data_IF_340178014647
#
_entry.id   IF_340178014647
#
_cell.length_a   1.000
_cell.length_b   1.000
_cell.length_c   1.000
_cell.angle_alpha   90.00
_cell.angle_beta   90.00
_cell.angle_gamma   90.00
#
_symmetry.space_group_name_H-M   'P 1'
#
loop_
_entity.id
_entity.type
_entity.pdbx_description
1 polymer ?
#
# COMPACT_ATOMS: atom_id res chain seq x y z
N UNK A 1 11.73 -3.24 -79.76
CA UNK A 1 12.39 -4.31 -78.87
C UNK A 1 13.21 -3.57 -77.49
N UNK A 2 12.58 -3.10 -76.28
CA UNK A 2 12.94 -2.20 -75.46
C UNK A 2 13.77 -3.25 -74.51
N UNK A 3 15.01 -3.23 -74.16
CA UNK A 3 16.06 -3.67 -73.40
C UNK A 3 15.96 -3.06 -71.98
N UNK A 4 15.00 -3.56 -70.83
CA UNK A 4 14.92 -3.20 -70.04
C UNK A 4 16.06 -2.76 -68.87
N UNK A 5 17.41 -2.95 -69.37
CA UNK A 5 18.37 -3.47 -68.26
C UNK A 5 19.37 -2.40 -67.87
N UNK A 6 19.43 -1.62 -68.78
CA UNK A 6 20.51 -0.46 -68.75
C UNK A 6 20.51 0.43 -67.81
N UNK A 7 19.46 1.39 -67.98
CA UNK A 7 19.23 2.31 -66.51
C UNK A 7 19.01 2.09 -65.08
N UNK A 8 19.56 1.07 -64.44
CA UNK A 8 19.05 0.56 -63.53
C UNK A 8 20.71 0.38 -63.07
N UNK A 9 21.53 -0.27 -64.07
CA UNK A 9 23.19 -0.26 -63.77
C UNK A 9 23.84 1.69 -63.66
N UNK A 10 23.49 2.14 -64.23
CA UNK A 10 24.32 3.77 -64.48
C UNK A 10 23.52 4.12 -63.62
N UNK A 11 22.15 4.38 -62.76
CA UNK A 11 21.62 4.89 -62.02
C UNK A 11 21.60 4.81 -60.18
N UNK A 12 22.60 3.15 -60.13
CA UNK A 12 23.08 2.67 -59.03
C UNK A 12 24.56 2.63 -58.73
N UNK A 13 25.39 3.39 -59.84
CA UNK A 13 26.81 3.70 -60.17
C UNK A 13 26.74 5.34 -60.16
N UNK A 14 26.43 6.10 -59.29
CA UNK A 14 26.64 7.92 -59.63
C UNK A 14 28.15 8.00 -59.10
N UNK A 15 28.88 8.01 -60.01
CA UNK A 15 30.53 8.66 -59.85
C UNK A 15 31.14 8.93 -58.38
N UNK A 16 30.07 9.88 -58.23
CA UNK A 16 30.21 10.84 -56.81
C UNK A 16 30.06 9.60 -55.71
N UNK A 17 29.11 8.80 -55.76
CA UNK A 17 28.94 7.71 -54.61
C UNK A 17 30.00 6.42 -54.42
N UNK A 18 30.53 6.35 -55.87
CA UNK A 18 31.68 5.19 -56.01
C UNK A 18 32.70 5.72 -55.53
N UNK A 19 33.34 7.47 -55.29
CA UNK A 19 34.22 8.20 -54.96
C UNK A 19 34.32 8.05 -53.40
N UNK A 20 32.92 8.38 -53.24
CA UNK A 20 32.57 8.26 -51.18
C UNK A 20 33.16 6.85 -51.11
N UNK A 21 32.58 5.99 -51.30
CA UNK A 21 32.77 4.41 -50.99
C UNK A 21 34.60 4.05 -51.42
N UNK A 22 35.10 4.77 -52.43
CA UNK A 22 36.43 4.71 -52.28
C UNK A 22 37.31 5.51 -51.53
N UNK A 23 37.03 6.81 -50.94
CA UNK A 23 37.72 7.19 -49.86
C UNK A 23 37.47 6.61 -48.55
N UNK A 24 36.07 6.00 -48.27
CA UNK A 24 36.32 5.16 -47.15
C UNK A 24 36.81 4.36 -47.50
N UNK A 25 36.56 3.30 -48.33
CA UNK A 25 37.76 2.31 -47.93
C UNK A 25 39.13 2.14 -48.05
N UNK A 26 39.77 3.13 -48.35
CA UNK A 26 40.64 3.66 -48.07
C UNK A 26 41.08 4.31 -46.38
N UNK A 27 40.16 5.06 -45.82
CA UNK A 27 40.20 5.54 -44.47
C UNK A 27 40.05 4.07 -43.99
N UNK A 28 38.80 3.07 -43.98
CA UNK A 28 39.12 1.66 -43.45
C UNK A 28 40.51 0.97 -43.56
N UNK A 29 41.33 0.72 -45.07
CA UNK A 29 42.63 0.56 -44.68
C UNK A 29 43.58 1.17 -43.84
N UNK A 30 43.44 2.60 -43.81
CA UNK A 30 44.41 2.74 -43.01
C UNK A 30 44.44 2.62 -41.37
N UNK A 31 42.83 2.77 -41.15
CA UNK A 31 42.38 1.93 -39.47
C UNK A 31 43.08 0.59 -39.42
N UNK A 32 42.98 -0.28 -40.36
CA UNK A 32 43.21 -1.88 -40.31
C UNK A 32 44.68 -2.12 -40.03
N UNK A 33 45.44 -0.82 -40.70
CA UNK A 33 47.18 -0.85 -40.92
C UNK A 33 47.48 -0.81 -39.28
N UNK A 34 47.00 0.46 -39.05
CA UNK A 34 47.16 0.99 -37.42
C UNK A 34 46.46 -0.17 -36.32
N UNK A 35 45.63 -0.56 -36.75
CA UNK A 35 45.26 -1.65 -35.33
C UNK A 35 45.96 -2.98 -35.76
N UNK A 36 46.53 -3.61 -36.90
CA UNK A 36 47.54 -4.43 -37.44
C UNK A 36 48.62 -4.01 -36.64
N UNK A 37 49.20 -3.02 -36.96
CA UNK A 37 50.33 -2.48 -35.77
C UNK A 37 50.52 -2.75 -33.89
N UNK A 38 49.15 -2.51 -33.75
CA UNK A 38 48.91 -2.18 -32.15
C UNK A 38 48.54 -3.96 -32.15
N UNK A 39 47.25 -4.66 -32.74
CA UNK A 39 47.17 -6.10 -32.16
C UNK A 39 47.90 -7.68 -32.95
N UNK A 40 48.43 -7.01 -33.82
CA UNK A 40 48.83 -7.91 -34.95
C UNK A 40 47.66 -8.86 -35.61
N UNK A 41 47.57 -9.98 -35.48
CA UNK A 41 46.48 -10.71 -36.22
C UNK A 41 44.94 -11.34 -35.71
N UNK A 42 45.35 -10.50 -34.16
CA UNK A 42 44.29 -10.99 -33.38
C UNK A 42 43.36 -9.91 -32.93
N UNK A 43 43.00 -9.04 -34.12
CA UNK A 43 41.60 -8.30 -34.02
C UNK A 43 40.54 -8.87 -33.62
N UNK A 44 39.19 -7.95 -32.67
CA UNK A 44 38.21 -8.11 -32.21
C UNK A 44 37.19 -7.56 -33.28
N UNK A 45 36.61 -8.43 -33.31
CA UNK A 45 35.25 -8.57 -34.37
C UNK A 45 34.48 -7.06 -33.51
N UNK A 46 34.63 -6.08 -34.56
CA UNK A 46 33.74 -4.62 -34.42
C UNK A 46 32.62 -4.17 -35.51
N UNK A 47 32.13 -3.89 -34.57
CA UNK A 47 30.94 -2.89 -36.17
C UNK A 47 31.56 -2.33 -36.95
N UNK A 48 31.33 -2.37 -38.33
CA UNK A 48 31.79 -1.50 -39.63
C UNK A 48 30.83 -0.27 -39.98
N UNK A 49 31.22 1.15 -38.99
CA UNK A 49 30.03 2.22 -39.39
C UNK A 49 30.46 3.22 -39.07
N UNK A 50 29.99 3.94 -39.74
CA UNK A 50 30.78 5.60 -40.57
C UNK A 50 31.18 6.11 -38.80
N UNK A 51 30.43 5.99 -37.62
CA UNK A 51 30.61 6.60 -36.58
C UNK A 51 32.20 5.98 -35.81
N UNK A 52 31.82 4.60 -36.24
CA UNK A 52 32.96 3.93 -35.91
C UNK A 52 34.52 4.02 -36.22
N UNK A 53 34.38 4.46 -38.10
CA UNK A 53 35.94 5.39 -38.62
C UNK A 53 36.36 6.26 -38.10
N UNK A 54 34.95 7.17 -37.51
CA UNK A 54 35.70 8.33 -37.45
C UNK A 54 36.36 8.46 -35.66
N UNK A 55 35.20 7.43 -34.88
CA UNK A 55 36.11 7.65 -33.74
C UNK A 55 37.71 6.69 -33.83
N UNK A 56 37.69 5.79 -34.58
CA UNK A 56 39.02 5.21 -34.67
C UNK A 56 40.17 6.11 -35.57
N UNK A 57 39.82 6.96 -36.11
CA UNK A 57 40.64 7.55 -36.60
C UNK A 57 40.94 9.20 -36.11
N UNK A 58 40.18 9.48 -35.30
CA UNK A 58 40.48 10.19 -34.42
C UNK A 58 41.32 9.78 -33.08
N UNK A 59 41.07 8.56 -32.46
CA UNK A 59 41.82 7.50 -31.75
C UNK A 59 43.41 7.49 -32.48
N UNK A 60 43.03 6.91 -33.78
CA UNK A 60 44.54 6.36 -34.36
C UNK A 60 45.67 8.16 -34.45
N UNK A 61 45.30 9.45 -34.63
CA UNK A 61 45.81 10.45 -34.67
C UNK A 61 45.99 10.79 -33.36
N UNK A 62 45.05 10.61 -32.46
CA UNK A 62 45.28 11.28 -30.69
C UNK A 62 46.99 10.21 -30.32
N UNK A 63 46.83 8.82 -30.98
CA UNK A 63 48.00 7.78 -30.66
C UNK A 63 49.19 7.95 -31.05
N UNK A 64 49.33 8.79 -32.68
CA UNK A 64 50.10 9.33 -33.00
C UNK A 64 50.83 10.48 -32.75
N UNK A 65 50.00 11.16 -32.51
CA UNK A 65 50.60 12.33 -31.25
C UNK A 65 51.56 11.67 -30.13
N UNK A 66 50.52 11.27 -29.53
CA UNK A 66 51.06 11.02 -28.25
C UNK A 66 52.81 10.11 -28.43
N UNK A 67 52.65 9.12 -29.28
CA UNK A 67 53.90 8.14 -29.84
C UNK A 67 54.93 9.11 -29.50
N UNK A 68 54.59 10.46 -31.05
CA UNK A 68 55.81 11.55 -31.17
C UNK A 68 56.19 12.28 -30.26
N UNK A 69 55.04 12.68 -28.98
CA UNK A 69 55.62 12.73 -27.79
C UNK A 69 56.64 12.08 -26.99
N UNK A 70 56.07 11.44 -27.13
CA UNK A 70 57.10 9.92 -26.14
C UNK A 70 58.49 10.05 -26.89
N UNK A 71 58.52 9.96 -28.01
CA UNK A 71 59.57 9.42 -28.67
C UNK A 71 60.78 10.47 -28.41
N UNK A 72 60.03 12.46 -28.66
CA UNK A 72 60.73 13.17 -28.37
C UNK A 72 61.18 13.66 -26.79
N UNK A 73 60.20 13.21 -26.16
CA UNK A 73 60.93 13.41 -24.83
C UNK A 73 61.63 12.21 -24.53
N UNK A 74 61.86 10.95 -24.93
CA UNK A 74 62.50 10.09 -24.82
C UNK A 74 64.14 10.69 -25.10
N UNK A 75 64.20 11.30 -26.75
CA UNK A 75 65.36 11.91 -27.41
C UNK A 75 65.74 13.10 -26.37
N UNK A 76 65.20 13.72 -26.27
CA UNK A 76 65.53 14.81 -25.18
C UNK A 76 66.30 14.20 -24.03
N UNK A 77 65.63 13.42 -23.28
CA UNK A 77 66.27 13.15 -22.47
C UNK A 77 67.68 12.09 -22.30
N UNK A 78 67.60 11.32 -23.38
CA UNK A 78 68.53 10.60 -24.31
C UNK A 78 70.00 11.99 -23.80
N UNK A 79 69.68 12.85 -25.02
CA UNK A 79 70.64 14.20 -25.13
C UNK A 79 71.03 14.79 -23.87
N UNK A 80 70.38 14.77 -23.16
CA UNK A 80 70.15 15.72 -21.74
C UNK A 80 71.23 14.89 -20.45
N UNK A 81 70.98 13.47 -20.55
CA UNK A 81 71.45 12.17 -19.93
C UNK A 81 73.39 12.76 -20.90
N UNK A 82 73.22 12.51 -21.95
CA UNK A 82 74.94 12.80 -22.26
C UNK A 82 75.11 13.55 -22.07
N UNK A 83 74.83 14.95 -21.95
CA UNK A 83 74.99 16.56 -21.34
C UNK A 83 76.02 16.63 -20.20
N UNK A 84 74.68 15.71 -19.17
CA UNK A 84 74.94 15.73 -17.79
C UNK A 84 76.26 14.76 -17.50
N UNK A 85 76.62 13.79 -17.99
CA UNK A 85 77.03 13.31 -17.98
C UNK A 85 78.67 13.46 -18.16
N UNK A 86 78.91 14.48 -18.82
CA UNK A 86 80.11 15.32 -18.82
C UNK A 86 80.70 16.26 -17.51
N UNK A 87 79.32 16.72 -17.35
CA UNK A 87 79.47 17.83 -15.82
C UNK A 87 79.47 16.93 -14.99
N UNK A 88 79.88 16.28 -14.19
CA UNK A 88 80.14 15.44 -13.18
C UNK A 88 81.08 16.06 -11.99
N UNK A 89 80.94 17.47 -12.04
CA UNK A 89 81.90 18.04 -10.82
C UNK A 89 81.19 18.86 -10.05
N UNK A 90 80.43 18.41 -9.00
CA UNK A 90 79.76 19.16 -8.28
C UNK A 90 77.99 18.82 -7.97
N UNK A 91 77.91 17.28 -7.44
CA UNK A 91 76.56 16.61 -7.18
C UNK A 91 75.80 17.91 -6.26
N UNK A 92 75.95 18.43 -5.46
CA UNK A 92 75.15 19.53 -4.63
C UNK A 92 74.69 20.62 -5.61
N UNK A 93 75.48 21.60 -6.67
CA UNK A 93 75.58 22.36 -7.43
C UNK A 93 74.46 21.52 -8.83
N UNK A 94 74.53 20.84 -8.79
CA UNK A 94 73.95 19.95 -9.91
C UNK A 94 71.88 19.93 -9.09
N UNK A 95 72.05 19.76 -8.19
CA UNK A 95 70.63 19.82 -7.00
C UNK A 95 70.15 21.10 -7.13
N UNK A 96 70.91 22.02 -7.00
CA UNK A 96 70.47 23.45 -6.44
C UNK A 96 70.33 24.02 -7.88
N UNK A 97 71.11 24.17 -9.24
CA UNK A 97 70.46 24.57 -10.30
C UNK A 97 69.21 23.94 -10.91
N UNK A 98 69.02 22.77 -10.46
CA UNK A 98 67.81 21.62 -11.14
C UNK A 98 66.77 22.67 -9.97
N UNK A 99 66.77 22.67 -9.03
CA UNK A 99 65.85 23.15 -8.16
C UNK A 99 65.56 24.63 -8.45
N UNK A 100 66.77 24.94 -8.60
CA UNK A 100 66.29 27.04 -9.48
C UNK A 100 65.58 27.13 -10.88
N UNK A 101 66.00 25.89 -11.21
CA UNK A 101 65.31 26.06 -13.19
C UNK A 101 64.25 25.11 -12.95
N UNK A 102 63.52 24.84 -12.14
CA UNK A 102 62.19 24.36 -11.71
C UNK A 102 61.04 25.57 -11.45
N UNK A 103 60.28 25.99 -11.76
CA UNK A 103 59.38 27.23 -11.88
C UNK A 103 58.68 26.87 -10.71
N UNK A 104 57.61 27.71 -10.01
CA UNK A 104 57.03 27.57 -9.31
C UNK A 104 55.81 26.09 -9.35
N UNK A 105 55.63 25.80 -10.45
CA UNK A 105 54.76 24.61 -10.54
C UNK A 105 55.34 23.37 -10.63
N UNK A 106 56.65 23.47 -11.16
CA UNK A 106 57.37 22.38 -10.74
C UNK A 106 57.75 21.67 -9.38
N UNK A 107 57.87 22.95 -8.11
CA UNK A 107 58.42 22.66 -6.89
C UNK A 107 57.19 22.43 -5.91
N UNK A 108 55.34 22.91 -6.33
CA UNK A 108 54.23 22.12 -6.09
C UNK A 108 54.23 20.59 -6.76
N UNK A 109 54.19 20.74 -7.34
CA UNK A 109 54.22 18.83 -7.70
C UNK A 109 55.76 18.31 -7.07
N UNK A 110 56.67 18.62 -7.06
CA UNK A 110 57.59 17.75 -6.28
C UNK A 110 57.05 17.49 -4.80
N UNK A 111 56.81 19.00 -4.47
CA UNK A 111 56.01 18.49 -2.93
C UNK A 111 54.61 17.71 -2.41
N UNK A 112 53.80 17.59 -3.43
CA UNK A 112 52.85 16.11 -3.94
C UNK A 112 53.48 15.68 -3.92
N UNK A 113 54.29 15.11 -4.57
CA UNK A 113 55.22 13.83 -5.24
C UNK A 113 55.40 13.45 -3.74
N UNK A 114 56.65 14.37 -3.00
CA UNK A 114 56.76 14.31 -0.99
C UNK A 114 56.00 13.91 -0.44
N UNK A 115 54.60 14.74 -0.56
CA UNK A 115 53.82 14.23 0.09
C UNK A 115 53.16 13.06 -0.18
N UNK A 116 52.90 12.61 -0.94
CA UNK A 116 52.01 11.33 -1.81
C UNK A 116 53.11 9.93 -0.89
N UNK A 117 54.75 10.31 -1.65
CA UNK A 117 55.54 9.01 -1.22
C UNK A 117 55.37 8.61 0.43
N UNK A 118 55.35 9.76 1.26
CA UNK A 118 54.86 9.59 2.64
C UNK A 118 53.66 9.01 2.68
N UNK A 119 53.07 9.53 2.78
CA UNK A 119 51.79 8.60 2.36
C UNK A 119 51.75 7.38 2.34
N UNK A 120 52.03 6.87 0.99
CA UNK A 120 51.95 5.65 0.21
C UNK A 120 53.30 4.84 1.11
N UNK A 121 54.48 5.24 1.47
CA UNK A 121 55.74 4.69 2.04
C UNK A 121 56.16 4.58 1.34
N UNK A 122 56.50 5.05 -0.10
CA UNK A 122 57.02 4.24 -1.79
C UNK A 122 57.27 5.65 -1.88
N UNK A 123 59.14 5.38 -2.45
CA UNK A 123 59.65 6.97 -3.27
C UNK A 123 59.62 6.21 -4.71
N UNK A 124 59.06 5.02 -5.47
CA UNK A 124 58.80 4.73 -7.08
C UNK A 124 57.58 5.53 -7.37
N UNK A 125 57.30 6.38 -8.51
CA UNK A 125 57.08 7.33 -8.80
C UNK A 125 55.23 6.21 -9.56
N UNK A 126 55.69 4.85 -10.08
CA UNK A 126 54.87 4.19 -10.43
C UNK A 126 54.03 3.25 -9.04
N UNK A 127 54.87 2.97 -8.39
CA UNK A 127 54.28 2.55 -7.20
C UNK A 127 53.17 3.47 -6.47
N UNK A 128 53.52 4.61 -6.43
CA UNK A 128 52.71 5.99 -5.78
C UNK A 128 51.41 5.89 -6.97
N UNK A 129 51.65 6.07 -8.21
CA UNK A 129 50.67 5.88 -8.85
C UNK A 129 49.66 4.84 -8.81
N UNK A 130 49.87 3.07 -8.58
CA UNK A 130 49.23 2.64 -8.57
C UNK A 130 48.46 2.68 -7.00
N UNK A 131 49.00 2.90 -5.73
CA UNK A 131 48.97 3.23 -4.91
C UNK A 131 47.54 4.16 -4.77
N UNK A 132 47.72 5.24 -5.19
CA UNK A 132 46.47 6.59 -5.35
C UNK A 132 45.56 6.00 -6.34
N UNK A 133 45.82 5.66 -7.61
CA UNK A 133 44.45 4.30 -8.20
C UNK A 133 44.02 3.80 -7.34
N UNK A 134 44.42 2.84 -6.56
CA UNK A 134 43.81 1.68 -5.52
C UNK A 134 42.98 2.59 -4.78
N UNK A 135 43.51 3.63 -3.88
CA UNK A 135 42.48 4.69 -3.21
C UNK A 135 41.42 5.20 -3.44
N UNK A 136 42.10 5.73 -4.60
CA UNK A 136 40.71 6.01 -5.42
C UNK A 136 39.76 5.28 -5.80
N UNK A 137 39.84 4.10 -6.57
CA UNK A 137 38.93 2.98 -6.76
C UNK A 137 38.23 3.07 -5.20
N UNK A 138 39.11 2.53 -4.24
CA UNK A 138 38.51 2.37 -3.36
C UNK A 138 37.34 3.36 -2.94
N UNK A 139 37.61 4.33 -2.81
CA UNK A 139 36.67 5.74 -2.20
C UNK A 139 35.47 6.02 -3.10
N UNK A 140 35.51 5.24 -4.60
CA UNK A 140 34.69 5.55 -5.27
C UNK A 140 33.64 4.50 -4.64
N UNK A 141 34.27 3.18 -5.00
CA UNK A 141 33.64 1.59 -4.45
C UNK A 141 32.67 2.28 -3.10
N UNK A 142 33.53 2.68 -1.71
CA UNK A 142 32.66 2.93 -0.49
C UNK A 142 32.02 3.78 -0.92
N UNK A 143 32.15 5.00 -1.74
CA UNK A 143 30.72 5.64 -1.65
C UNK A 143 29.74 5.26 -2.63
N UNK A 144 29.50 4.51 -3.64
CA UNK A 144 28.89 3.65 -4.24
C UNK A 144 28.30 2.58 -3.43
N UNK A 145 28.55 2.30 -2.34
CA UNK A 145 28.15 0.82 -1.62
C UNK A 145 27.05 2.07 -0.33
N UNK A 146 27.82 3.24 0.16
CA UNK A 146 27.41 4.28 0.98
C UNK A 146 25.89 4.32 0.23
N UNK A 147 26.00 4.76 -0.86
CA UNK A 147 24.51 5.30 -1.47
C UNK A 147 23.48 3.89 -1.79
N UNK A 148 24.00 2.89 -1.87
CA UNK A 148 23.42 1.76 -2.33
C UNK A 148 22.54 1.57 -0.68
N UNK A 149 23.53 1.63 0.48
CA UNK A 149 22.64 1.48 1.66
C UNK A 149 21.85 2.38 1.86
N UNK A 150 21.78 4.06 1.78
CA UNK A 150 20.79 4.52 1.99
C UNK A 150 19.78 4.23 1.16
N UNK A 151 19.64 3.94 -0.02
CA UNK A 151 18.59 4.05 -1.15
C UNK A 151 17.71 2.57 -0.80
N UNK A 152 18.58 1.53 0.40
CA UNK A 152 18.09 0.26 1.00
C UNK A 152 17.61 0.26 2.27
N UNK A 153 18.07 1.70 2.72
CA UNK A 153 17.49 2.13 4.31
C UNK A 153 15.99 2.58 3.91
N UNK A 154 16.13 3.78 3.57
CA UNK A 154 14.63 4.57 2.94
C UNK A 154 13.72 3.55 2.26
N UNK A 155 13.71 2.08 1.35
CA UNK A 155 13.36 1.31 1.19
C UNK A 155 12.52 0.73 2.32
N UNK A 156 13.50 0.42 3.37
CA UNK A 156 13.28 -0.50 4.09
C UNK A 156 12.45 0.39 5.54
N UNK A 157 12.85 1.75 5.61
CA UNK A 157 11.79 2.66 6.30
C UNK A 157 10.54 2.76 6.06
N UNK A 158 10.32 3.15 4.63
CA UNK A 158 8.94 2.97 4.19
C UNK A 158 7.97 1.79 4.36
N UNK A 159 8.77 0.79 4.27
CA UNK A 159 8.11 -0.32 4.30
C UNK A 159 7.46 -0.54 5.72
N UNK A 160 8.48 -0.48 6.76
CA UNK A 160 7.94 -0.45 8.05
C UNK A 160 7.22 0.65 8.72
N UNK A 161 7.01 1.87 7.86
CA UNK A 161 5.95 2.71 7.96
C UNK A 161 4.66 2.20 7.47
N UNK A 162 4.97 1.93 6.56
CA UNK A 162 3.29 1.38 5.66
C UNK A 162 2.69 -0.05 6.72
N UNK A 163 3.94 -1.00 7.40
CA UNK A 163 3.48 -2.13 8.39
C UNK A 163 2.95 -1.75 9.80
N UNK A 164 3.46 -0.16 9.90
CA UNK A 164 2.81 0.74 10.89
C UNK A 164 1.56 0.47 10.89
N UNK A 165 1.12 1.67 9.64
CA UNK A 165 0.23 2.11 9.55
C UNK A 165 -1.14 1.79 8.98
N UNK A 166 -0.99 0.23 9.04
CA UNK A 166 -1.77 -0.82 8.31
C UNK A 166 -2.03 -2.15 9.44
N UNK A 167 -0.64 -2.17 10.46
CA UNK A 167 -1.12 -2.74 11.95
C UNK A 167 -1.96 -1.92 12.57
N UNK A 168 -1.96 -0.13 12.72
CA UNK A 168 -3.11 0.67 13.54
C UNK A 168 -4.29 0.54 12.59
N UNK A 169 -4.26 0.50 11.39
CA UNK A 169 -5.43 0.28 10.77
C UNK A 169 -6.10 -1.16 11.28
N UNK A 170 -5.58 -2.06 11.53
CA UNK A 170 -6.00 -3.58 11.58
C UNK A 170 -6.84 -3.54 13.43
N UNK A 171 -5.67 -2.57 13.79
CA UNK A 171 -5.86 -2.18 15.48
C UNK A 171 -7.34 -1.38 15.72
N UNK A 172 -7.35 -0.29 14.67
CA UNK A 172 -8.87 0.16 14.92
C UNK A 172 -10.14 -0.61 15.19
N UNK A 173 -11.10 0.41 15.76
CA UNK A 173 -12.13 -0.51 16.34
C UNK A 173 -12.68 -0.80 15.13
N UNK A 174 -12.32 -0.77 14.02
CA UNK A 174 -13.17 -1.26 12.53
C UNK A 174 -13.31 -3.01 12.63
N UNK A 175 -11.86 -2.64 12.63
CA UNK A 175 -11.71 -4.49 13.01
C UNK A 175 -11.82 -5.51 13.90
N UNK A 176 -11.93 -4.50 15.20
CA UNK A 176 -12.13 -5.26 16.49
C UNK A 176 -13.57 -5.89 16.57
N UNK A 177 -13.94 -6.83 16.93
CA UNK A 177 -15.71 -7.56 16.86
C UNK A 177 -15.92 -6.10 17.73
N UNK A 178 -17.29 -6.22 17.39
CA UNK A 178 -18.23 -5.23 18.60
C UNK A 178 -18.17 -6.31 19.78
N UNK A 179 -17.97 -5.58 21.13
CA UNK A 179 -18.09 -6.26 21.96
C UNK A 179 -19.39 -7.15 22.46
N UNK A 180 -20.65 -6.59 22.07
CA UNK A 180 -22.01 -6.89 21.81
C UNK A 180 -21.90 -8.47 21.06
N UNK A 181 -21.35 -8.56 20.32
CA UNK A 181 -21.50 -9.53 18.93
C UNK A 181 -21.50 -10.74 19.97
N UNK A 182 -20.34 -11.35 20.81
CA UNK A 182 -20.04 -11.97 21.51
C UNK A 182 -21.46 -12.20 22.30
N UNK A 183 -21.62 -11.39 23.33
CA UNK A 183 -22.99 -11.29 24.21
C UNK A 183 -24.06 -12.15 23.37
N UNK A 184 -24.73 -10.71 22.32
CA UNK A 184 -25.55 -11.57 21.22
C UNK A 184 -25.43 -12.47 20.48
N UNK A 185 -24.37 -13.23 20.39
CA UNK A 185 -24.27 -14.83 19.62
C UNK A 185 -24.60 -15.79 20.85
N UNK A 186 -24.37 -15.28 22.27
CA UNK A 186 -25.13 -15.91 23.38
C UNK A 186 -26.61 -16.38 23.42
N UNK A 187 -27.26 -14.77 23.59
CA UNK A 187 -28.54 -14.97 23.34
C UNK A 187 -28.89 -15.68 22.48
N UNK A 188 -28.62 -15.17 20.88
CA UNK A 188 -29.16 -15.51 19.43
C UNK A 188 -29.25 -17.49 20.47
N UNK A 189 -28.11 -18.03 20.72
CA UNK A 189 -27.78 -19.31 20.92
C UNK A 189 -28.58 -20.16 21.74
N UNK A 190 -28.96 -18.96 23.08
CA UNK A 190 -29.77 -19.24 24.18
C UNK A 190 -31.15 -19.32 23.70
N UNK A 191 -31.73 -18.25 23.03
CA UNK A 191 -33.12 -18.22 21.95
C UNK A 191 -33.19 -19.03 20.87
N UNK A 192 -32.62 -19.72 20.19
CA UNK A 192 -32.35 -20.99 19.55
C UNK A 192 -32.90 -22.30 20.31
N UNK A 193 -31.86 -22.80 21.29
CA UNK A 193 -32.37 -23.64 21.93
C UNK A 193 -33.59 -23.70 22.42
N UNK A 194 -34.27 -22.98 23.17
CA UNK A 194 -35.45 -22.13 24.10
C UNK A 194 -36.55 -22.45 22.54
N UNK A 195 -36.45 -22.01 21.47
CA UNK A 195 -37.27 -22.32 20.29
C UNK A 195 -37.60 -23.61 19.92
N UNK A 196 -35.86 -24.22 19.70
CA UNK A 196 -35.75 -25.72 19.71
C UNK A 196 -37.23 -26.92 20.64
N UNK A 197 -37.20 -26.27 21.94
CA UNK A 197 -37.45 -27.22 22.88
C UNK A 197 -39.05 -27.13 22.84
N UNK A 198 -39.30 -25.39 22.07
CA UNK A 198 -40.74 -25.03 21.87
C UNK A 198 -41.56 -25.43 20.79
N UNK A 199 -40.45 -26.32 19.67
CA UNK A 199 -41.14 -26.47 18.54
C UNK A 199 -41.52 -27.62 18.74
N UNK A 200 -40.62 -28.32 19.61
CA UNK A 200 -41.17 -29.96 20.01
C UNK A 200 -41.82 -30.13 20.95
N UNK A 201 -42.35 -28.99 22.12
CA UNK A 201 -43.03 -28.89 22.78
C UNK A 201 -44.63 -28.89 22.12
N UNK A 202 -44.67 -27.94 20.61
CA UNK A 202 -45.89 -27.70 20.00
C UNK A 202 -45.61 -28.86 18.74
N UNK A 203 -44.91 -29.96 18.72
CA UNK A 203 -45.03 -30.72 17.81
C UNK A 203 -45.76 -31.75 18.48
N UNK A 204 -45.28 -32.02 19.90
CA UNK A 204 -45.77 -32.75 20.95
C UNK A 204 -47.59 -32.70 20.81
N UNK A 205 -48.02 -31.56 21.03
CA UNK A 205 -49.09 -30.87 21.58
C UNK A 205 -49.79 -31.01 20.52
N UNK A 206 -49.44 -30.66 18.83
CA UNK A 206 -50.04 -30.90 17.54
C UNK A 206 -50.19 -32.74 17.40
N UNK A 207 -49.50 -32.86 17.91
CA UNK A 207 -49.45 -34.59 17.76
C UNK A 207 -50.59 -35.11 18.71
N UNK A 208 -50.50 -34.83 19.55
CA UNK A 208 -51.42 -35.06 21.37
C UNK A 208 -53.22 -34.53 20.62
N UNK A 209 -53.85 -33.47 19.91
CA UNK A 209 -54.64 -32.71 19.34
C UNK A 209 -54.99 -34.16 17.79
N UNK A 210 -53.76 -33.81 16.58
CA UNK A 210 -54.66 -35.16 16.28
C UNK A 210 -54.84 -36.58 16.62
N UNK A 211 -53.98 -37.12 17.57
CA UNK A 211 -54.70 -38.25 18.52
C UNK A 211 -55.73 -38.24 18.89
N UNK A 212 -56.27 -36.40 19.47
CA UNK A 212 -57.72 -36.55 20.27
C UNK A 212 -58.52 -36.81 18.87
N UNK A 213 -58.00 -35.98 18.42
CA UNK A 213 -59.46 -35.62 16.90
C UNK A 213 -59.23 -37.15 15.91
N UNK A 214 -58.32 -38.47 16.21
CA UNK A 214 -58.87 -39.64 15.29
C UNK A 214 -60.09 -40.33 16.49
N UNK A 215 -60.49 -39.34 17.68
CA UNK A 215 -62.33 -39.20 17.56
C UNK A 215 -62.32 -38.31 16.85
N UNK A 216 -63.04 -38.37 15.86
CA UNK A 216 -63.87 -37.12 15.03
C UNK A 216 -65.06 -37.11 16.28
N UNK A 217 -65.67 -35.66 16.88
CA UNK A 217 -66.34 -35.45 17.66
C UNK A 217 -67.62 -35.28 16.43
N UNK A 218 -68.46 -36.20 16.25
CA UNK A 218 -69.15 -35.94 15.16
C UNK A 218 -70.13 -34.55 15.13
N UNK A 219 -70.55 -34.07 14.16
CA UNK A 219 -70.85 -32.56 13.72
C UNK A 219 -72.33 -32.85 14.62
N UNK A 220 -72.50 -33.44 15.08
CA UNK A 220 -73.86 -33.59 15.86
C UNK A 220 -73.36 -33.13 17.41
N UNK A 221 -72.13 -34.05 17.82
CA UNK A 221 -71.62 -33.62 19.02
C UNK A 221 -71.43 -31.88 19.26
N UNK A 222 -70.70 -31.41 18.29
CA UNK A 222 -70.63 -30.08 18.56
C UNK A 222 -71.42 -29.12 18.69
N UNK A 223 -72.39 -29.23 17.60
CA UNK A 223 -73.53 -28.93 17.69
C UNK A 223 -74.08 -28.70 19.22
N UNK A 224 -74.69 -30.21 19.63
CA UNK A 224 -74.97 -30.04 21.43
C UNK A 224 -74.19 -29.29 21.96
N UNK A 225 -73.15 -28.99 22.35
CA UNK A 225 -72.26 -28.44 22.72
C UNK A 225 -72.26 -27.00 22.27
N UNK A 226 -72.63 -26.89 21.15
CA UNK A 226 -72.90 -25.28 20.99
C UNK A 226 -74.18 -24.72 21.18
N UNK A 227 -75.32 -25.89 21.63
CA UNK A 227 -76.30 -25.61 21.85
C UNK A 227 -76.44 -25.32 23.72
N UNK A 228 -75.39 -26.15 24.22
CA UNK A 228 -75.71 -25.97 25.75
C UNK A 228 -74.90 -24.89 26.03
N UNK A 229 -73.59 -23.94 25.00
CA UNK A 229 -72.63 -23.07 25.63
C UNK A 229 -74.19 -21.78 25.26
N UNK A 230 -75.19 -21.45 24.43
CA UNK A 230 -75.84 -20.77 24.17
C UNK A 230 -76.90 -20.88 25.50
N UNK A 231 -77.75 -21.53 26.15
CA UNK A 231 -78.49 -21.62 26.91
C UNK A 231 -77.63 -21.17 28.39
N UNK A 232 -76.13 -21.27 28.37
CA UNK A 232 -75.09 -20.98 29.66
C UNK A 232 -75.04 -19.63 29.17
N UNK A 233 -75.11 -19.05 28.44
CA UNK A 233 -74.69 -17.89 28.10
C UNK A 233 -75.71 -16.91 28.16
N UNK A 234 -77.14 -17.46 27.87
CA UNK A 234 -78.98 -16.64 28.18
C UNK A 234 -78.72 -16.87 29.56
N UNK A 235 -78.48 -17.65 30.29
CA UNK A 235 -78.49 -18.23 31.83
C UNK A 235 -77.56 -16.79 32.49
N UNK A 236 -76.65 -16.66 31.93
CA UNK A 236 -75.87 -15.98 32.60
C UNK A 236 -75.85 -14.47 32.03
N UNK A 237 -76.59 -13.58 31.50
CA UNK A 237 -76.85 -12.76 30.49
C UNK A 237 -78.48 -12.20 32.05
N UNK A 238 -79.16 -13.38 31.77
CA UNK A 238 -80.40 -13.19 33.02
C UNK A 238 -79.54 -13.23 33.94
N UNK A 239 -78.81 -13.63 34.74
CA UNK A 239 -77.89 -13.60 35.75
C UNK A 239 -77.45 -12.43 36.50
N UNK A 240 -76.28 -12.08 35.31
CA UNK A 240 -76.17 -10.24 35.22
C UNK A 240 -77.21 -9.42 35.44
N UNK A 241 -78.02 -9.28 34.48
CA UNK A 241 -79.28 -8.57 34.79
C UNK A 241 -79.73 -8.35 35.79
N UNK A 242 -80.22 -9.90 37.17
CA UNK A 242 -80.81 -9.62 38.00
C UNK A 242 -79.60 -9.01 39.17
N UNK A 243 -78.60 -9.23 38.91
CA UNK A 243 -77.62 -8.61 39.70
C UNK A 243 -77.05 -7.41 39.19
N UNK A 244 -77.02 -6.52 38.29
CA UNK A 244 -77.18 -5.23 38.38
C UNK A 244 -77.79 -4.34 38.97
N UNK A 245 -79.63 -5.04 39.30
CA UNK A 245 -79.84 -4.06 40.10
C UNK A 245 -79.36 -4.16 42.03
N UNK A 246 -78.25 -5.07 42.13
CA UNK A 246 -78.01 -4.91 43.32
C UNK A 246 -76.04 -4.41 43.48
N UNK A 247 -75.82 -4.25 42.20
CA UNK A 247 -74.49 -3.69 41.84
C UNK A 247 -74.14 -2.34 43.20
N UNK A 248 -74.78 -1.66 43.21
CA UNK A 248 -74.78 -0.62 44.05
C UNK A 248 -74.61 -0.81 45.51
N UNK A 249 -74.98 -2.07 45.84
CA UNK A 249 -74.81 -2.40 47.47
C UNK A 249 -74.07 -3.27 47.35
N UNK A 250 -72.82 -3.39 49.32
CA UNK A 250 -72.32 -3.50 49.93
C UNK A 250 -72.15 -4.80 49.76
N UNK A 251 -70.53 -5.49 49.95
CA UNK A 251 -71.06 -7.30 49.60
C UNK A 251 -70.95 -7.49 51.05
N UNK A 252 -71.89 -6.61 52.43
CA UNK A 252 -71.51 -7.44 53.50
C UNK A 252 -73.29 -7.15 53.85
N UNK A 253 -74.19 -7.85 54.31
CA UNK A 253 -75.40 -7.68 54.40
C UNK A 253 -75.79 -6.74 55.71
N UNK A 254 -75.13 -6.53 56.53
CA UNK A 254 -75.11 -5.54 57.64
C UNK A 254 -75.19 -4.06 56.93
N UNK A 255 -74.33 -3.97 56.30
CA UNK A 255 -73.94 -2.90 55.68
C UNK A 255 -74.61 -1.86 54.21
N UNK A 256 -75.25 -3.05 53.66
CA UNK A 256 -76.28 -3.15 53.16
C UNK A 256 -77.79 -2.55 52.95
N UNK A 257 -78.30 -3.32 54.33
CA UNK A 257 -79.23 -2.95 54.81
C UNK A 257 -79.00 -1.54 55.47
N UNK A 258 -78.19 -1.09 56.35
CA UNK A 258 -77.72 0.11 56.63
C UNK A 258 -77.78 1.25 55.45
N UNK A 259 -77.18 0.96 54.35
CA UNK A 259 -77.62 2.03 53.16
C UNK A 259 -78.63 2.09 52.52
N UNK A 260 -79.99 0.81 52.47
CA UNK A 260 -80.70 1.13 51.88
C UNK A 260 -81.97 2.19 53.34
N UNK A 261 -81.88 1.75 54.50
CA UNK A 261 -82.45 2.64 55.35
C UNK A 261 -82.02 3.58 55.31
N UNK A 262 -80.74 4.14 55.40
CA UNK A 262 -80.01 5.36 54.83
C UNK A 262 -80.97 6.22 54.06
N UNK A 263 -81.03 5.77 52.63
CA UNK A 263 -81.77 5.85 51.25
C UNK A 263 -83.52 6.09 51.28
N UNK A 264 -83.73 5.14 52.06
CA UNK A 264 -84.91 5.36 52.57
C UNK A 264 -85.63 6.88 53.07
N UNK A 265 -84.39 6.99 54.24
CA UNK A 265 -84.89 8.23 55.21
C UNK A 265 -84.76 9.41 54.04
N UNK A 266 -83.70 9.54 53.25
CA UNK A 266 -83.59 10.70 52.50
C UNK A 266 -84.98 10.11 51.49
N UNK A 267 -85.61 9.69 51.11
CA UNK A 267 -86.44 9.83 50.29
C UNK A 267 -87.26 10.30 50.58
N UNK A 268 -87.77 9.87 52.24
CA UNK A 268 -89.11 10.32 53.34
C UNK A 268 -88.30 11.51 53.14
N UNK A 269 -87.23 12.39 53.35
CA UNK A 269 -86.93 13.97 53.58
C UNK A 269 -87.54 14.56 52.69
N UNK A 270 -86.99 14.03 51.59
CA UNK A 270 -87.32 14.62 49.99
C UNK A 270 -88.73 14.83 50.01
N UNK A 271 -89.84 13.77 49.63
CA UNK A 271 -91.26 13.80 50.28
C UNK A 271 -91.28 14.62 50.67
N UNK A 272 -91.07 14.98 52.25
CA UNK A 272 -91.86 15.93 53.04
C UNK A 272 -91.33 17.13 52.59
N UNK A 273 -90.39 17.72 52.31
CA UNK A 273 -89.75 18.77 51.12
C UNK A 273 -90.52 19.09 50.25
N UNK A 274 -90.97 18.21 49.52
CA UNK A 274 -91.74 18.12 48.26
C UNK A 274 -93.20 18.57 48.41
N UNK A 275 -93.52 18.21 49.91
CA UNK A 275 -94.97 18.40 50.09
C UNK A 275 -95.23 19.79 50.59
N UNK A 276 -93.87 19.96 51.60
CA UNK A 276 -94.25 21.30 52.28
C UNK A 276 -93.91 22.08 50.87
N UNK A 277 -93.15 22.10 50.09
CA UNK A 277 -92.87 23.36 48.92
C UNK A 277 -94.19 23.09 48.05
N UNK A 278 -95.01 22.08 48.02
CA UNK A 278 -95.95 22.09 47.49
C UNK A 278 -97.51 22.84 48.27
N UNK A 279 -97.39 22.67 49.56
CA UNK A 279 -98.40 23.39 50.20
C UNK A 279 -97.93 25.13 50.53
N UNK A 280 -96.60 25.47 50.67
CA UNK A 280 -96.02 26.39 50.05
C UNK A 280 -96.69 27.41 48.70
N UNK A 281 -96.62 26.91 47.40
CA UNK A 281 -96.96 26.98 46.72
C UNK A 281 -98.39 26.89 46.62
N UNK A 282 -99.05 26.33 47.18
CA UNK A 282 -100.61 26.57 47.67
C UNK A 282 -101.50 27.64 48.56
N UNK A 283 -100.52 27.94 49.02
CA UNK A 283 -100.91 29.41 50.04
C UNK A 283 -100.17 30.59 49.42
N UNK A 284 -99.75 30.75 48.54
CA UNK A 284 -99.27 31.95 47.77
C UNK A 284 -100.15 31.81 45.95
N UNK A 285 -101.15 31.53 46.50
CA UNK A 285 -101.83 31.94 44.93
C UNK A 285 -103.64 32.27 45.45
#
# INVERSE_FOLDING_TARGET
MDSPGEWTAAALFSPSKARAQQAQAREWQAVDSWLAKSYGNRLPAFERNEETLQALLMLANVNEDADEHHFLTEKLGRQALLASGKASAGQDDAYHTLFESLGSLGREHLETMAFLAAELGTADTKEMARGTSDLTTRNFELAEQVSQVEVQRASLQRETDWVRVMLDGLRSGRFMPAKSLAEQTAEWTRASKQLKTKLVEYDERASALRASTNTTPSLNEVSDQANSLAIQQDRLTGLRSELSAYEGLPSDPITAKAKIEAARTALRKSTVERDRLFEELAEAS
#
